data_IF_498400012631
#
_entry.id   IF_498400012631
#
_cell.length_a   1.000
_cell.length_b   1.000
_cell.length_c   1.000
_cell.angle_alpha   90.00
_cell.angle_beta   90.00
_cell.angle_gamma   90.00
#
_symmetry.space_group_name_H-M   'P 1'
#
loop_
_entity.id
_entity.type
_entity.pdbx_description
1 polymer ?
#
# COMPACT_ATOMS: atom_id res chain seq x y z
N UNK A 1 -3.25 12.73 -19.61
CA UNK A 1 -4.24 12.83 -17.67
C UNK A 1 -5.15 11.87 -17.86
N UNK A 2 -5.20 10.99 -18.47
CA UNK A 2 -6.37 9.32 -18.90
C UNK A 2 -5.76 8.39 -18.15
N UNK A 3 -4.91 8.85 -17.17
CA UNK A 3 -4.45 7.74 -16.19
C UNK A 3 -5.81 7.30 -14.61
N UNK A 4 -6.37 8.11 -14.47
CA UNK A 4 -6.91 8.27 -13.27
C UNK A 4 -8.90 8.01 -13.43
N UNK A 5 -9.05 7.71 -14.82
CA UNK A 5 -10.49 7.38 -15.64
C UNK A 5 -10.86 5.69 -15.25
N UNK A 6 -9.69 5.01 -14.83
CA UNK A 6 -9.40 3.45 -15.23
C UNK A 6 -9.94 2.61 -14.20
N UNK A 7 -9.43 3.03 -12.86
CA UNK A 7 -10.08 2.29 -11.60
C UNK A 7 -11.82 1.02 -11.91
N UNK A 8 -12.79 2.25 -11.96
CA UNK A 8 -14.02 2.12 -12.06
C UNK A 8 -14.15 1.59 -13.34
N UNK A 9 -13.65 1.77 -14.75
CA UNK A 9 -13.90 0.80 -16.08
C UNK A 9 -13.18 -0.69 -15.66
N UNK A 10 -12.14 -0.77 -15.42
CA UNK A 10 -11.42 -1.90 -14.82
C UNK A 10 -12.20 -2.72 -13.96
N UNK A 11 -13.28 -1.96 -13.27
CA UNK A 11 -13.93 -2.99 -12.03
C UNK A 11 -15.89 -3.20 -12.74
N UNK A 12 -15.90 -2.52 -13.97
CA UNK A 12 -16.80 -2.33 -14.39
C UNK A 12 -17.11 -3.57 -15.85
N UNK A 13 -16.25 -3.87 -16.33
CA UNK A 13 -15.93 -4.84 -17.19
C UNK A 13 -16.36 -6.06 -17.02
N UNK A 14 -16.94 -6.62 -18.10
CA UNK A 14 -18.06 -7.90 -18.04
C UNK A 14 -17.20 -9.46 -17.45
N UNK A 15 -16.18 -8.73 -17.80
CA UNK A 15 -14.88 -10.33 -18.10
C UNK A 15 -13.77 -9.47 -18.31
N UNK A 16 -12.84 -9.93 -16.96
CA UNK A 16 -11.89 -8.86 -16.27
C UNK A 16 -10.62 -9.12 -16.91
N UNK A 17 -10.50 -10.36 -17.73
CA UNK A 17 -9.88 -10.60 -19.23
C UNK A 17 -9.53 -9.66 -20.12
N UNK A 18 -10.52 -8.22 -20.38
CA UNK A 18 -10.50 -7.64 -20.95
C UNK A 18 -9.80 -6.34 -20.47
N UNK A 19 -8.98 -6.57 -19.26
CA UNK A 19 -8.21 -5.58 -19.00
C UNK A 19 -6.95 -5.97 -19.40
N UNK A 20 -6.08 -4.73 -19.67
CA UNK A 20 -4.78 -4.96 -20.52
C UNK A 20 -3.31 -5.86 -19.90
N UNK A 21 -3.36 -6.85 -20.41
CA UNK A 21 -2.14 -7.68 -19.44
C UNK A 21 -1.27 -6.94 -19.02
N UNK A 22 -0.48 -5.92 -19.97
CA UNK A 22 0.26 -4.95 -19.70
C UNK A 22 -0.32 -4.24 -17.98
N UNK A 23 -1.33 -3.87 -17.46
CA UNK A 23 -1.58 -3.14 -16.53
C UNK A 23 -2.36 -4.98 -15.59
N UNK A 24 -3.07 -5.60 -15.94
CA UNK A 24 -3.84 -6.89 -15.08
C UNK A 24 -2.36 -7.33 -14.77
N UNK A 25 -2.53 -7.55 -13.19
CA UNK A 25 -1.78 -8.92 -12.91
C UNK A 25 -2.45 -10.34 -12.56
N UNK A 26 -4.08 -10.08 -12.05
CA UNK A 26 -4.80 -11.13 -11.97
C UNK A 26 -5.95 -10.88 -11.49
N UNK A 27 -6.93 -11.64 -11.43
CA UNK A 27 -8.10 -11.44 -11.01
C UNK A 27 -8.73 -13.03 -10.64
N UNK A 28 -10.03 -12.26 -9.85
CA UNK A 28 -10.93 -13.16 -9.83
C UNK A 28 -12.26 -12.79 -9.96
N UNK A 29 -13.53 -13.93 -9.49
CA UNK A 29 -14.88 -13.51 -10.33
C UNK A 29 -15.16 -12.08 -9.12
N UNK A 30 -14.34 -11.89 -8.21
CA UNK A 30 -14.49 -10.49 -7.16
C UNK A 30 -13.94 -9.40 -7.48
N UNK A 31 -12.61 -9.47 -8.03
CA UNK A 31 -12.07 -8.58 -7.70
C UNK A 31 -10.59 -8.59 -9.50
N UNK A 32 -10.49 -7.31 -9.29
CA UNK A 32 -9.11 -7.14 -10.61
C UNK A 32 -7.87 -6.51 -9.73
N UNK A 33 -6.79 -7.42 -9.75
CA UNK A 33 -5.48 -7.03 -9.19
C UNK A 33 -4.47 -6.19 -10.42
N UNK A 34 -4.31 -4.94 -10.59
CA UNK A 34 -4.01 -4.33 -11.58
C UNK A 34 -2.19 -3.80 -10.85
N UNK A 35 -1.26 -3.18 -11.56
CA UNK A 35 -0.07 -2.32 -11.57
C UNK A 35 -0.67 -1.00 -11.07
N UNK A 36 -0.14 -0.32 -10.28
CA UNK A 36 -0.49 1.18 -10.35
C UNK A 36 0.54 2.13 -11.09
N UNK A 37 0.17 2.51 -11.69
CA UNK A 37 0.73 3.89 -13.00
C UNK A 37 1.54 4.32 -12.33
N UNK A 38 1.42 4.60 -11.32
CA UNK A 38 2.28 5.34 -9.97
C UNK A 38 2.46 4.91 -8.90
N UNK A 39 3.96 4.08 -8.85
CA UNK A 39 3.73 3.22 -8.09
C UNK A 39 4.52 4.24 -7.17
N UNK A 40 4.69 3.85 -6.07
CA UNK A 40 5.14 4.04 -4.66
C UNK A 40 6.65 3.53 -4.17
N UNK A 41 6.49 2.27 -4.32
CA UNK A 41 7.69 1.13 -4.15
C UNK A 41 8.30 0.73 -5.66
N UNK A 42 8.84 -0.10 -5.69
CA UNK A 42 9.40 -1.23 -6.75
C UNK A 42 7.92 -1.91 -7.03
N UNK A 43 7.27 -2.27 -6.34
CA UNK A 43 6.03 -3.15 -6.37
C UNK A 43 4.87 -2.61 -6.10
N UNK A 44 4.15 -1.94 -7.18
CA UNK A 44 2.99 -1.20 -6.25
C UNK A 44 1.40 -1.77 -7.23
N UNK A 45 0.62 -2.71 -6.61
CA UNK A 45 -0.91 -3.53 -7.01
C UNK A 45 -1.81 -2.55 -6.67
N UNK A 46 -2.88 -2.36 -7.30
CA UNK A 46 -3.97 -2.33 -6.89
C UNK A 46 -5.07 -3.08 -6.87
N UNK A 47 -5.64 -4.07 -5.91
CA UNK A 47 -6.70 -4.92 -5.92
C UNK A 47 -8.12 -4.17 -5.67
N UNK A 48 -8.91 -4.30 -7.12
CA UNK A 48 -9.85 -3.52 -7.21
C UNK A 48 -11.00 -3.96 -7.02
N UNK A 49 -12.64 -4.56 -6.17
CA UNK A 49 -13.50 -5.40 -6.46
C UNK A 49 -14.17 -4.45 -7.35
N UNK A 50 -15.01 -5.83 -7.97
CA UNK A 50 -15.73 -5.52 -9.27
C UNK A 50 -17.33 -5.41 -8.84
N UNK A 51 -18.41 -5.04 -9.11
CA UNK A 51 -19.68 -4.98 -9.12
C UNK A 51 -19.99 -5.96 -9.66
N UNK A 52 -21.38 -5.92 -8.64
CA UNK A 52 -22.04 -6.88 -8.48
C UNK A 52 -23.66 -6.39 -8.38
N UNK A 53 -24.72 -7.35 -8.97
CA UNK A 53 -26.04 -6.83 -8.66
C UNK A 53 -26.39 -6.14 -7.35
N UNK A 54 -25.55 -6.66 -6.03
CA UNK A 54 -25.60 -6.39 -4.96
C UNK A 54 -24.63 -5.09 -4.47
N UNK A 55 -24.18 -5.23 -5.71
CA UNK A 55 -22.97 -3.97 -5.20
C UNK A 55 -22.48 -3.45 -6.39
N UNK A 56 -23.40 -1.80 -6.28
CA UNK A 56 -22.92 -0.70 -6.95
C UNK A 56 -21.77 0.00 -7.17
N UNK A 57 -21.48 1.06 -7.68
CA UNK A 57 -20.20 1.59 -7.67
C UNK A 57 -20.35 2.67 -6.84
N UNK A 58 -21.33 3.25 -5.94
CA UNK A 58 -21.98 4.09 -5.44
C UNK A 58 -21.66 3.35 -4.18
N UNK A 59 -21.50 2.68 -3.30
CA UNK A 59 -21.01 1.73 -2.47
C UNK A 59 -19.98 1.45 -2.37
N UNK A 60 -18.78 1.52 -3.52
CA UNK A 60 -17.39 1.24 -3.94
C UNK A 60 -16.99 2.71 -4.11
N UNK A 61 -16.92 3.75 -3.81
CA UNK A 61 -16.28 5.02 -3.88
C UNK A 61 -15.47 4.98 -3.27
N UNK A 62 -15.16 4.89 -2.23
CA UNK A 62 -14.09 4.38 -0.95
C UNK A 62 -14.40 3.64 0.01
N UNK A 63 -13.27 3.85 1.35
CA UNK A 63 -13.51 2.99 2.56
C UNK A 63 -14.68 3.58 3.10
N UNK A 64 -15.02 4.61 3.06
CA UNK A 64 -16.18 5.22 3.87
C UNK A 64 -17.35 4.79 3.37
N UNK A 65 -17.06 4.80 2.26
CA UNK A 65 -18.73 4.24 1.00
C UNK A 65 -18.78 2.75 1.90
N UNK A 66 -17.63 2.06 1.55
CA UNK A 66 -17.64 -0.05 1.93
C UNK A 66 -18.11 -0.31 3.65
N UNK A 67 -17.80 1.02 4.46
CA UNK A 67 -17.93 0.46 6.08
C UNK A 67 -18.99 1.46 6.90
N UNK A 68 -19.98 1.20 5.53
CA UNK A 68 -21.62 1.75 6.15
C UNK A 68 -22.35 0.86 5.44
N UNK A 69 -21.95 -0.41 4.90
CA UNK A 69 -22.53 -1.32 4.39
C UNK A 69 -23.16 -2.15 5.60
N UNK A 70 -23.93 -3.22 5.27
CA UNK A 70 -24.46 -3.99 6.86
C UNK A 70 -23.56 -5.01 6.99
N UNK A 71 -23.01 -4.80 8.16
CA UNK A 71 -21.72 -5.30 8.80
C UNK A 71 -20.95 -6.76 7.97
N UNK A 72 -21.67 -7.56 8.20
CA UNK A 72 -21.52 -8.61 7.55
C UNK A 72 -21.26 -8.78 6.26
N UNK A 73 -22.21 -8.27 5.23
CA UNK A 73 -21.79 -7.54 4.04
C UNK A 73 -20.45 -6.69 3.68
N UNK A 74 -20.20 -5.60 4.64
CA UNK A 74 -18.84 -4.94 4.34
C UNK A 74 -17.56 -5.51 4.72
N UNK A 75 -17.76 -6.73 5.76
CA UNK A 75 -16.77 -7.41 6.62
C UNK A 75 -16.21 -8.84 5.38
N UNK A 76 -17.51 -9.42 4.66
CA UNK A 76 -17.21 -10.26 3.66
C UNK A 76 -16.52 -9.78 2.51
N UNK A 77 -16.77 -8.60 1.47
CA UNK A 77 -15.67 -7.91 0.96
C UNK A 77 -14.22 -7.58 1.18
N UNK A 78 -14.27 -7.09 2.51
CA UNK A 78 -12.80 -7.16 2.78
C UNK A 78 -12.11 -8.11 3.21
N UNK A 79 -12.65 -9.81 3.58
CA UNK A 79 -12.30 -11.14 3.46
C UNK A 79 -11.76 -11.46 2.18
N UNK A 80 -12.61 -10.89 1.19
CA UNK A 80 -12.56 -11.25 -0.10
C UNK A 80 -11.40 -10.27 -0.67
N UNK A 81 -11.44 -8.99 -0.51
CA UNK A 81 -9.96 -8.64 -1.04
C UNK A 81 -8.71 -8.77 -0.13
N UNK A 82 -8.80 -9.26 1.28
CA UNK A 82 -7.41 -9.56 1.68
C UNK A 82 -6.82 -10.80 1.36
N UNK A 83 -8.06 -12.33 1.04
CA UNK A 83 -7.29 -13.04 -0.18
C UNK A 83 -7.17 -12.83 -1.33
N UNK A 84 -7.53 -12.08 -1.92
CA UNK A 84 -6.84 -11.49 -3.39
C UNK A 84 -5.37 -10.75 -3.22
N UNK A 85 -5.09 -9.92 -1.92
CA UNK A 85 -4.10 -9.21 -2.03
C UNK A 85 -3.09 -10.40 -1.51
N UNK A 86 -3.45 -11.31 -0.76
CA UNK A 86 -2.26 -12.13 -0.47
C UNK A 86 -1.91 -12.99 -1.80
N UNK A 87 -2.34 -13.16 -2.49
CA UNK A 87 -2.11 -13.60 -4.22
C UNK A 87 -1.68 -12.89 -4.67
N UNK A 88 -1.86 -11.79 -4.46
CA UNK A 88 -0.93 -10.44 -5.14
C UNK A 88 0.80 -10.50 -4.47
N UNK A 89 0.31 -10.18 -3.06
CA UNK A 89 1.58 -10.45 -2.34
C UNK A 89 2.47 -11.59 -2.64
N UNK A 90 2.02 -13.26 -2.42
CA UNK A 90 2.76 -13.95 -3.42
C UNK A 90 3.48 -13.86 -4.64
N UNK A 91 2.73 -13.22 -5.77
CA UNK A 91 3.26 -12.68 -6.90
C UNK A 91 4.87 -11.93 -6.83
N UNK A 92 4.20 -10.51 -5.64
CA UNK A 92 5.23 -10.06 -5.84
C UNK A 92 6.50 -10.19 -5.08
N UNK A 93 6.45 -11.73 -4.41
CA UNK A 93 7.60 -11.80 -3.36
C UNK A 93 8.43 -12.89 -4.81
N UNK A 94 7.45 -13.63 -5.88
CA UNK A 94 8.23 -13.98 -6.88
C UNK A 94 8.98 -13.55 -8.10
N UNK A 95 8.16 -12.05 -7.86
CA UNK A 95 9.20 -10.95 -8.62
C UNK A 95 10.37 -10.75 -8.10
N UNK A 96 10.30 -10.28 -6.30
CA UNK A 96 11.65 -9.85 -5.89
C UNK A 96 12.22 -10.66 -5.36
N UNK A 97 12.24 -12.11 -5.75
CA UNK A 97 12.62 -13.44 -5.44
C UNK A 97 13.93 -13.40 -7.03
N UNK A 98 12.93 -13.26 -8.15
CA UNK A 98 13.48 -13.47 -9.79
C UNK A 98 14.67 -12.32 -9.90
N UNK A 99 14.10 -11.32 -9.32
CA UNK A 99 15.04 -9.93 -9.72
C UNK A 99 16.29 -9.89 -8.87
N UNK A 100 15.87 -10.10 -7.65
CA UNK A 100 16.75 -9.70 -6.70
C UNK A 100 17.56 -10.48 -5.41
N UNK A 101 17.00 -11.65 -5.97
CA UNK A 101 17.10 -13.82 -5.00
C UNK A 101 17.00 -12.93 -3.88
N UNK A 102 15.86 -12.30 -3.02
CA UNK A 102 15.53 -12.11 -1.98
C UNK A 102 13.94 -11.55 -1.45
N UNK A 103 13.23 -11.77 -0.91
CA UNK A 103 12.22 -11.07 -0.52
C UNK A 103 12.21 -9.76 0.73
N UNK A 104 11.43 -8.86 0.46
CA UNK A 104 11.47 -7.94 2.02
C UNK A 104 9.53 -7.98 1.46
N UNK A 105 9.43 -7.25 3.36
CA UNK A 105 7.83 -7.19 3.23
C UNK A 105 7.07 -6.16 2.77
N UNK A 106 5.58 -6.84 2.35
CA UNK A 106 4.83 -5.74 1.91
C UNK A 106 3.93 -5.61 2.76
N UNK A 107 3.06 -4.46 1.97
CA UNK A 107 2.13 -3.50 2.96
C UNK A 107 0.55 -3.53 2.20
N UNK A 108 -0.58 -3.83 3.05
CA UNK A 108 -1.58 -4.13 2.18
C UNK A 108 -2.43 -3.33 3.18
N UNK A 109 -3.27 -2.47 2.81
CA UNK A 109 -4.08 -1.35 3.24
C UNK A 109 -4.99 -0.53 2.05
N UNK A 110 -5.63 0.28 3.00
CA UNK A 110 -6.60 1.51 2.54
C UNK A 110 -5.77 2.94 2.55
N UNK A 111 -6.14 3.75 2.02
CA UNK A 111 -5.72 5.07 2.41
C UNK A 111 -7.35 5.82 2.84
N UNK A 112 -6.93 6.27 4.46
CA UNK A 112 -8.33 6.42 5.29
C UNK A 112 -8.85 7.70 4.32
N UNK A 113 -8.49 8.75 3.91
CA UNK A 113 -9.15 9.46 2.74
C UNK A 113 -8.60 8.96 1.41
N UNK A 114 -9.54 8.57 0.43
CA UNK A 114 -9.20 9.00 -0.90
C UNK A 114 -8.83 10.08 -1.82
N UNK A 115 -7.27 9.73 -2.12
CA UNK A 115 -7.16 11.47 -2.59
C UNK A 115 -7.76 12.23 -3.19
N UNK A 116 -8.40 13.07 -2.57
CA UNK A 116 -9.19 13.75 -2.97
C UNK A 116 -9.01 15.87 -3.30
N UNK A 117 -7.41 16.00 -3.43
CA UNK A 117 -7.00 17.06 -3.50
C UNK A 117 -6.43 17.49 -4.80
N UNK A 118 -6.32 15.99 -5.98
CA UNK A 118 -5.45 16.27 -7.10
C UNK A 118 -6.68 16.02 -8.20
N UNK A 119 -7.90 15.88 -8.34
CA UNK A 119 -8.85 15.32 -9.02
C UNK A 119 -9.40 16.40 -8.93
N UNK A 120 -9.88 17.15 -10.42
CA UNK A 120 -10.93 18.01 -10.81
C UNK A 120 -12.41 17.84 -10.18
N UNK A 121 -13.30 18.26 -9.80
CA UNK A 121 -14.86 17.81 -9.49
C UNK A 121 -14.96 17.04 -10.36
N UNK A 122 -14.91 17.02 -11.73
CA UNK A 122 -15.48 16.40 -12.99
C UNK A 122 -15.10 15.44 -12.64
N UNK A 123 -13.80 15.18 -11.87
CA UNK A 123 -12.99 13.00 -12.06
C UNK A 123 -13.73 12.85 -11.07
N UNK A 124 -14.70 12.96 -10.23
CA UNK A 124 -14.87 12.58 -8.86
C UNK A 124 -15.76 11.18 -9.04
N UNK A 125 -16.14 11.07 -10.07
CA UNK A 125 -17.39 9.86 -10.43
C UNK A 125 -15.96 8.43 -10.82
N UNK A 126 -14.35 8.92 -11.08
CA UNK A 126 -13.49 8.18 -10.76
C UNK A 126 -12.68 7.79 -9.55
N UNK A 127 -13.19 8.36 -8.45
CA UNK A 127 -12.76 7.57 -7.33
C UNK A 127 -13.59 6.38 -6.55
N UNK A 128 -13.15 5.53 -7.06
CA UNK A 128 -13.12 4.24 -6.48
C UNK A 128 -12.20 3.64 -5.62
N UNK A 129 -13.36 2.31 -4.87
CA UNK A 129 -12.34 1.73 -3.72
C UNK A 129 -11.05 1.18 -4.45
N UNK A 130 -9.77 0.74 -3.88
CA UNK A 130 -8.78 -0.25 -3.94
C UNK A 130 -7.86 -0.04 -2.81
N UNK A 131 -7.13 -1.29 -2.63
CA UNK A 131 -6.48 -1.85 -1.60
C UNK A 131 -5.14 -1.97 -2.43
N UNK A 132 -4.34 -1.13 -1.90
CA UNK A 132 -2.77 -1.16 -2.44
C UNK A 132 -2.50 -2.47 -1.33
N UNK A 133 -1.22 -3.04 -2.47
CA UNK A 133 -0.29 -3.84 -1.95
C UNK A 133 0.58 -3.24 -2.66
N UNK A 134 1.74 -2.99 -1.82
CA UNK A 134 3.13 -1.93 -2.05
C UNK A 134 4.12 -2.96 -1.48
N UNK A 135 5.59 -3.17 -1.56
CA UNK A 135 6.73 -3.72 -1.41
C UNK A 135 7.12 -2.63 -0.70
N UNK A 136 7.68 -2.92 0.99
CA UNK A 136 8.01 -1.63 2.18
C UNK A 136 9.53 -0.85 1.89
N UNK A 137 9.63 -1.46 0.24
CA UNK A 137 10.99 -0.20 -0.04
C UNK A 137 11.14 0.95 -0.21
N UNK A 138 9.49 1.53 -0.46
CA UNK A 138 9.17 3.18 -0.68
C UNK A 138 10.42 3.86 -1.63
N UNK A 139 10.91 2.79 -2.77
CA UNK A 139 11.41 3.77 -3.73
C UNK A 139 11.00 3.91 -5.33
N UNK A 140 9.81 3.82 -5.12
CA UNK A 140 9.26 4.05 -6.69
C UNK A 140 9.17 5.50 -7.15
N UNK A 141 9.17 5.77 -8.07
CA UNK A 141 9.92 6.54 -9.04
C UNK A 141 8.91 8.23 -8.96
N UNK A 142 7.47 7.76 -8.53
CA UNK A 142 6.44 9.04 -8.04
C UNK A 142 6.60 9.06 -6.80
N UNK A 143 6.89 8.78 -5.73
CA UNK A 143 7.06 8.76 -4.80
C UNK A 143 8.12 9.80 -4.03
N UNK A 144 7.32 11.13 -4.04
CA UNK A 144 8.62 12.57 -4.52
C UNK A 144 7.21 13.54 -3.58
N UNK A 145 6.22 13.42 -3.28
CA UNK A 145 5.50 14.30 -2.77
C UNK A 145 5.19 14.08 -1.00
N UNK A 146 5.58 15.14 -0.20
CA UNK A 146 4.89 15.38 1.09
C UNK A 146 3.67 14.07 1.17
N UNK A 147 2.93 14.41 1.23
CA UNK A 147 1.20 13.93 1.15
C UNK A 147 1.55 12.59 0.70
N UNK A 148 2.08 12.53 -0.27
CA UNK A 148 2.04 10.93 -0.87
C UNK A 148 3.05 9.85 0.16
N UNK A 149 3.96 10.66 0.52
CA UNK A 149 5.04 9.93 1.37
C UNK A 149 4.17 9.58 2.95
N UNK A 150 3.19 10.53 3.36
CA UNK A 150 2.37 10.61 4.36
C UNK A 150 1.24 9.52 4.07
N UNK A 151 1.14 9.44 3.29
CA UNK A 151 -0.21 8.70 2.94
C UNK A 151 0.48 6.91 2.60
N UNK A 152 1.07 6.61 2.60
CA UNK A 152 1.47 5.37 2.89
C UNK A 152 2.38 5.17 3.70
N UNK A 153 2.85 5.77 4.89
CA UNK A 153 3.39 5.47 6.01
C UNK A 153 2.49 4.88 7.07
N UNK A 154 3.47 3.59 7.25
CA UNK A 154 2.69 2.39 8.13
C UNK A 154 2.26 2.88 9.85
N UNK A 155 2.96 3.56 9.95
CA UNK A 155 3.00 4.00 11.76
C UNK A 155 2.26 5.06 11.87
N UNK A 156 1.68 5.66 10.51
CA UNK A 156 1.51 7.43 10.57
C UNK A 156 -0.51 7.46 10.88
N UNK A 157 -1.04 6.27 10.78
CA UNK A 157 -2.50 5.90 11.07
C UNK A 157 -3.02 6.32 9.08
N UNK A 158 -2.50 7.27 8.49
CA UNK A 158 -3.46 7.28 7.43
C UNK A 158 -3.88 6.18 6.32
N UNK A 159 -2.66 5.13 6.23
CA UNK A 159 -2.79 4.07 5.43
C UNK A 159 -2.88 2.84 6.56
N UNK A 160 -4.29 2.91 6.63
CA UNK A 160 -4.93 1.92 7.59
C UNK A 160 -5.07 0.29 6.53
N UNK A 161 -3.96 -0.74 7.59
CA UNK A 161 -4.17 -2.07 7.61
C UNK A 161 -5.39 -3.14 6.95
N UNK A 162 -5.26 -3.94 5.99
CA UNK A 162 -6.84 -4.72 5.83
C UNK A 162 -6.75 -5.28 7.01
N UNK A 163 -6.51 -6.15 7.85
CA UNK A 163 -6.04 -6.24 9.26
C UNK A 163 -6.67 -5.55 10.40
N UNK A 164 -6.24 -4.14 10.47
CA UNK A 164 -6.58 -3.52 11.42
C UNK A 164 -8.44 -2.70 10.74
N UNK A 165 -8.70 -2.64 9.80
CA UNK A 165 -9.95 -2.32 9.02
C UNK A 165 -10.98 -3.74 9.42
N UNK A 166 -10.68 -4.95 9.37
CA UNK A 166 -11.18 -6.24 9.54
C UNK A 166 -11.35 -6.64 11.19
N UNK A 167 -10.67 -5.92 12.22
CA UNK A 167 -10.86 -6.17 13.63
C UNK A 167 -11.93 -5.14 13.80
N UNK A 168 -11.97 -4.09 13.35
CA UNK A 168 -13.01 -2.88 13.23
C UNK A 168 -13.95 -4.09 13.53
N UNK A 169 -14.90 -4.80 13.01
CA UNK A 169 -15.41 -5.81 12.85
C UNK A 169 -15.74 -7.17 14.13
N UNK A 170 -14.82 -7.15 14.68
CA UNK A 170 -14.79 -8.05 16.23
C UNK A 170 -16.38 -8.00 16.69
N UNK A 171 -16.48 -9.39 17.31
CA UNK A 171 -17.73 -9.38 18.67
C UNK A 171 -17.92 -8.53 19.48
N UNK A 172 -16.38 -7.81 19.56
CA UNK A 172 -16.13 -7.06 21.38
C UNK A 172 -15.91 -6.20 20.61
N UNK A 173 -16.14 -5.72 19.54
CA UNK A 173 -16.10 -3.99 19.33
C UNK A 173 -17.65 -3.40 19.48
N UNK A 174 -17.61 -2.61 20.33
CA UNK A 174 -18.80 -1.72 20.89
C UNK A 174 -19.33 -1.10 19.54
N UNK A 175 -20.45 -0.42 19.36
CA UNK A 175 -21.42 0.08 18.34
C UNK A 175 -20.41 1.46 18.28
N UNK A 176 -20.61 2.01 19.48
CA UNK A 176 -20.30 3.31 19.65
C UNK A 176 -19.10 3.98 19.26
N UNK A 177 -17.63 2.90 19.17
CA UNK A 177 -16.15 2.63 18.78
C UNK A 177 -16.29 2.50 17.00
N UNK A 178 -16.63 1.98 16.74
CA UNK A 178 -17.19 1.88 15.46
C UNK A 178 -17.70 2.59 14.56
N UNK A 179 -19.08 3.36 15.17
CA UNK A 179 -19.21 4.70 14.31
C UNK A 179 -18.26 5.51 14.33
N UNK A 180 -17.62 6.13 15.42
CA UNK A 180 -16.53 6.92 15.31
C UNK A 180 -15.03 6.13 13.99
N UNK A 181 -14.74 4.73 14.43
CA UNK A 181 -14.22 4.72 13.25
C UNK A 181 -14.60 4.85 11.77
N UNK A 182 -15.74 4.59 11.22
CA UNK A 182 -16.20 4.43 10.02
C UNK A 182 -16.63 5.95 9.84
N UNK A 183 -16.75 7.06 10.36
CA UNK A 183 -16.56 8.06 10.69
C UNK A 183 -15.54 8.69 9.47
N UNK A 184 -14.20 8.00 9.92
CA UNK A 184 -13.35 8.57 9.35
C UNK A 184 -13.11 10.11 9.04
N UNK A 185 -12.64 11.20 10.26
CA UNK A 185 -12.77 12.02 10.27
C UNK A 185 -11.65 12.80 9.23
N UNK A 186 -12.37 13.54 8.76
CA UNK A 186 -11.46 14.82 7.44
C UNK A 186 -10.89 15.17 7.69
N UNK A 187 -11.12 15.94 9.09
CA UNK A 187 -9.89 16.99 9.16
C UNK A 187 -8.62 16.20 9.74
N UNK A 188 -9.52 15.30 10.94
CA UNK A 188 -7.62 14.56 11.14
C UNK A 188 -7.10 13.61 10.57
N UNK A 189 -7.90 12.87 9.55
CA UNK A 189 -6.73 12.57 8.70
C UNK A 189 -5.77 13.53 7.66
N UNK A 190 -6.66 14.37 7.26
CA UNK A 190 -6.05 15.52 6.45
C UNK A 190 -4.37 16.39 7.38
N UNK A 191 -4.94 16.43 8.51
CA UNK A 191 -3.82 16.73 9.38
C UNK A 191 -2.31 15.81 9.71
N UNK A 192 -2.45 14.35 9.50
CA UNK A 192 -1.42 13.53 8.98
C UNK A 192 -0.77 14.15 7.70
N UNK A 193 -1.17 14.49 6.81
CA UNK A 193 -0.55 14.34 5.83
C UNK A 193 0.45 15.66 5.51
N UNK A 194 -0.18 16.32 6.50
CA UNK A 194 1.22 17.87 6.61
C UNK A 194 1.91 17.41 7.82
N UNK A 195 2.37 16.02 8.53
CA UNK A 195 2.94 16.08 9.30
C UNK A 195 4.57 15.71 9.34
N UNK A 196 5.92 15.56 10.24
CA UNK A 196 7.04 15.51 9.82
C UNK A 196 7.03 14.36 8.82
N UNK A 197 8.03 14.71 8.34
CA UNK A 197 8.49 13.19 7.14
C UNK A 197 9.15 12.62 8.01
N UNK A 198 8.81 11.10 8.28
CA UNK A 198 9.64 10.02 9.02
C UNK A 198 9.60 8.80 7.88
N UNK A 199 10.87 7.58 8.43
CA UNK A 199 11.49 7.19 7.77
C UNK A 199 10.58 5.85 8.04
N UNK A 200 10.01 5.06 7.45
CA UNK A 200 9.21 3.57 7.31
C UNK A 200 9.61 2.78 8.75
N UNK A 201 10.90 2.92 8.23
CA UNK A 201 12.19 1.76 8.56
C UNK A 201 13.12 2.23 10.28
N UNK A 202 13.24 3.15 10.47
CA UNK A 202 14.17 3.65 11.44
C UNK A 202 13.43 4.98 12.06
N UNK A 203 11.99 5.28 11.66
CA UNK A 203 11.65 6.73 12.58
C UNK A 203 12.02 7.68 12.28
N UNK A 204 13.58 7.73 11.99
CA UNK A 204 14.35 9.05 11.15
C UNK A 204 13.02 10.00 11.00
N UNK A 205 13.15 11.85 11.15
CA UNK A 205 13.11 12.51 10.58
C UNK A 205 13.26 13.45 9.87
N UNK A 206 12.97 13.64 8.81
CA UNK A 206 13.47 14.44 7.61
C UNK A 206 12.66 15.89 6.97
N UNK A 207 12.89 16.88 6.97
CA UNK A 207 12.82 18.25 6.44
C UNK A 207 11.96 18.03 4.95
N UNK A 208 12.75 17.25 4.17
CA UNK A 208 12.38 17.35 2.92
C UNK A 208 12.17 15.99 2.26
N UNK A 209 11.45 15.85 1.32
CA UNK A 209 10.92 14.45 0.72
C UNK A 209 12.32 14.25 0.23
N UNK A 210 13.16 14.65 -0.45
CA UNK A 210 14.20 14.63 -1.52
C UNK A 210 14.99 13.82 -0.56
N UNK A 211 15.33 14.20 0.36
CA UNK A 211 16.39 13.49 1.54
C UNK A 211 16.09 12.51 1.88
N UNK A 212 14.47 12.20 2.58
CA UNK A 212 13.67 10.84 2.86
C UNK A 212 14.20 9.66 1.45
N UNK A 213 13.71 10.39 0.59
CA UNK A 213 13.95 9.74 -0.83
C UNK A 213 15.92 8.60 -0.66
N UNK A 214 16.48 10.16 -0.48
CA UNK A 214 17.60 9.38 -0.92
C UNK A 214 18.40 8.38 0.70
N UNK A 215 17.77 8.61 1.70
CA UNK A 215 17.72 7.69 2.66
C UNK A 215 16.89 6.52 2.63
N UNK A 216 15.84 6.51 1.92
CA UNK A 216 15.11 5.46 1.32
C UNK A 216 16.21 4.37 0.84
N UNK A 217 16.78 5.19 -0.60
CA UNK A 217 17.29 4.68 -1.15
C UNK A 217 18.66 3.35 -0.44
N UNK A 218 19.34 3.93 0.31
CA UNK A 218 20.60 3.86 1.21
C UNK A 218 19.57 2.34 2.21
N UNK A 219 18.87 2.92 2.76
CA UNK A 219 18.01 1.78 3.57
C UNK A 219 18.22 0.04 2.60
N UNK A 220 17.24 0.80 1.31
CA UNK A 220 17.15 -0.58 0.65
C UNK A 220 18.44 -1.34 0.06
N UNK A 221 19.72 -0.28 -0.01
CA UNK A 221 20.45 -0.99 -0.41
C UNK A 221 21.20 -1.72 0.45
N UNK A 222 21.14 -1.44 2.14
CA UNK A 222 21.73 -2.29 3.46
C UNK A 222 20.76 -3.36 3.97
N UNK A 223 19.45 -3.67 3.12
CA UNK A 223 18.68 -4.29 3.27
C UNK A 223 19.14 -5.87 2.25
N UNK A 224 19.95 -5.28 0.86
CA UNK A 224 20.14 -6.23 0.00
C UNK A 224 21.62 -6.55 0.24
N UNK A 225 22.52 -5.95 1.16
CA UNK A 225 23.66 -6.10 2.12
C UNK A 225 23.31 -7.25 3.04
N UNK A 226 22.60 -7.08 3.89
CA UNK A 226 22.39 -7.88 5.26
C UNK A 226 21.55 -9.02 4.32
N UNK A 227 21.17 -9.45 3.72
CA UNK A 227 20.53 -10.38 2.80
C UNK A 227 21.84 -11.61 2.32
N UNK A 228 22.48 -10.32 1.59
CA UNK A 228 23.56 -11.35 1.12
C UNK A 228 24.83 -11.92 1.97
N UNK A 229 24.74 -11.28 3.21
CA UNK A 229 25.73 -11.96 4.52
C UNK A 229 24.69 -12.57 5.48
N UNK A 230 23.76 -12.56 5.34
CA UNK A 230 23.18 -14.08 6.33
C UNK A 230 23.02 -15.36 5.28
N UNK A 231 22.89 -15.55 3.90
CA UNK A 231 23.19 -16.31 2.86
C UNK A 231 24.23 -16.53 3.30
N UNK A 232 25.54 -16.03 2.91
CA UNK A 232 27.02 -16.42 3.08
C UNK A 232 27.53 -17.42 4.29
N UNK A 233 26.62 -16.96 5.60
CA UNK A 233 26.65 -17.41 6.60
C UNK A 233 26.05 -18.78 7.03
N UNK A 234 24.87 -18.41 6.02
CA UNK A 234 24.16 -20.42 6.16
C UNK A 234 24.77 -20.89 5.09
N UNK A 235 25.01 -21.07 4.33
CA UNK A 235 25.90 -21.39 3.66
C UNK A 235 27.49 -21.95 3.56
N UNK A 236 28.23 -21.05 4.58
CA UNK A 236 29.67 -21.83 5.35
C UNK A 236 29.02 -22.71 6.71
N UNK A 237 28.30 -22.44 7.27
CA UNK A 237 27.84 -23.63 8.01
C UNK A 237 27.90 -24.93 7.98
N UNK A 238 27.39 -25.09 6.86
CA UNK A 238 27.19 -26.56 6.18
C UNK A 238 28.97 -27.83 5.83
N UNK A 239 29.80 -26.67 5.43
CA UNK A 239 30.73 -27.34 5.43
C UNK A 239 31.52 -27.36 6.28
N UNK A 240 31.63 -27.21 7.21
CA UNK A 240 32.41 -27.49 8.38
C UNK A 240 32.83 -29.29 8.42
N UNK A 241 34.02 -30.12 8.00
CA UNK A 241 33.68 -31.34 7.78
C UNK A 241 34.01 -31.74 9.62
N UNK A 242 33.08 -32.29 9.99
CA UNK A 242 33.23 -33.39 11.35
C UNK A 242 34.23 -34.44 10.62
N UNK A 243 35.76 -34.20 11.10
CA UNK A 243 36.88 -35.42 11.05
C UNK A 243 36.53 -35.51 12.39
N UNK A 244 35.21 -37.24 12.46
CA UNK A 244 35.07 -38.01 13.28
C UNK A 244 36.09 -39.13 12.61
N UNK A 245 37.29 -39.06 13.16
CA UNK A 245 37.98 -40.86 12.92
C UNK A 245 37.15 -41.79 13.32
N UNK A 246 36.34 -42.41 12.66
CA UNK A 246 36.00 -43.80 12.51
C UNK A 246 37.22 -44.90 11.61
N UNK A 247 38.59 -45.26 12.17
CA UNK A 247 38.88 -46.65 12.22
C UNK A 247 37.54 -47.98 12.36
N UNK A 248 37.96 -48.34 10.97
CA UNK A 248 37.88 -50.28 11.21
C UNK A 248 36.19 -50.42 11.38
N UNK A 249 35.84 -51.29 10.39
CA UNK A 249 35.82 -52.84 9.96
C UNK A 249 35.38 -53.50 8.80
N UNK A 250 36.10 -53.93 8.17
CA UNK A 250 36.36 -55.05 6.60
C UNK A 250 35.35 -56.01 7.23
N UNK A 251 34.10 -55.81 6.46
CA UNK A 251 33.23 -57.45 6.31
C UNK A 251 32.12 -57.53 5.47
N UNK A 252 32.57 -57.73 4.25
CA UNK A 252 31.91 -58.70 3.65
C UNK A 252 30.38 -58.71 3.17
N UNK A 253 29.98 -58.29 2.08
CA UNK A 253 29.42 -59.65 1.22
C UNK A 253 27.64 -59.29 0.45
N UNK A 254 27.79 -59.71 -0.50
CA UNK A 254 26.73 -60.23 -1.27
C UNK A 254 25.76 -58.97 -2.18
N UNK A 255 25.63 -60.03 -3.50
CA UNK A 255 24.69 -59.30 -4.73
C UNK A 255 23.03 -59.83 -4.27
N UNK A 256 22.25 -59.22 -5.32
CA UNK A 256 21.14 -59.10 -6.02
C UNK A 256 20.86 -58.02 -6.00
N UNK A 257 19.69 -57.86 -6.89
CA UNK A 257 19.30 -58.25 -8.28
C UNK A 257 18.19 -57.69 -8.78
N UNK A 258 18.39 -57.38 -10.17
CA UNK A 258 17.60 -56.72 -10.59
C UNK A 258 15.97 -57.28 -10.33
N UNK A 259 15.07 -56.06 -10.52
CA UNK A 259 13.86 -55.93 -11.06
C UNK A 259 12.89 -55.02 -11.75
N UNK A 260 12.33 -55.05 -12.54
CA UNK A 260 11.56 -53.66 -13.47
C UNK A 260 10.20 -53.90 -12.98
N UNK A 261 9.74 -53.02 -12.41
CA UNK A 261 7.89 -53.33 -12.00
C UNK A 261 6.91 -51.80 -11.97
N UNK A 262 6.18 -51.67 -13.39
CA UNK A 262 5.12 -50.98 -13.31
C UNK A 262 4.18 -51.04 -12.31
N UNK A 263 3.40 -50.21 -11.99
CA UNK A 263 2.51 -50.17 -11.58
C UNK A 263 1.83 -48.52 -11.69
N UNK A 264 0.52 -48.54 -12.51
CA UNK A 264 -0.46 -47.74 -12.11
C UNK A 264 -1.33 -48.15 -10.73
N UNK A 265 -1.69 -47.10 -10.61
CA UNK A 265 -3.27 -47.22 -9.87
C UNK A 265 -3.51 -45.98 -9.16
N UNK A 266 -4.84 -45.85 -9.17
CA UNK A 266 -6.33 -44.46 -8.81
C UNK A 266 -5.54 -44.43 -6.98
N UNK A 267 -6.55 -42.89 -7.15
CA UNK A 267 -7.10 -42.62 -6.01
C UNK A 267 -6.63 -42.20 -4.73
N UNK A 268 -5.93 -40.93 -4.37
CA UNK A 268 -6.17 -40.54 -2.79
C UNK A 268 -7.50 -39.64 -2.69
N UNK A 269 -8.12 -40.49 -2.06
CA UNK A 269 -9.33 -39.74 -1.15
C UNK A 269 -8.77 -38.90 0.08
N UNK A 270 -9.95 -37.94 0.21
CA UNK A 270 -9.59 -36.71 0.85
C UNK A 270 -9.55 -37.32 2.56
N UNK A 271 -9.11 -37.86 3.42
CA UNK A 271 -8.93 -38.45 4.08
C UNK A 271 -8.90 -36.82 5.97
N UNK A 272 -10.41 -36.45 6.10
CA UNK A 272 -10.60 -35.63 7.45
C UNK A 272 -9.55 -36.70 8.43
N UNK A 273 -8.93 -35.41 9.43
CA UNK A 273 -8.01 -35.65 10.18
C UNK A 273 -8.25 -34.46 11.51
N UNK A 274 -9.41 -34.65 12.21
CA UNK A 274 -9.72 -34.21 13.75
C UNK A 274 -8.36 -34.57 14.81
N UNK A 275 -8.12 -33.87 15.55
CA UNK A 275 -7.66 -34.12 16.53
C UNK A 275 -5.80 -33.67 16.71
N UNK A 276 -5.02 -33.13 17.23
CA UNK A 276 -4.97 -32.46 18.84
C UNK A 276 -3.84 -31.77 18.89
N UNK A 277 -3.76 -30.72 19.61
CA UNK A 277 -3.25 -30.75 20.79
C UNK A 277 -3.08 -29.56 21.42
N UNK A 278 -3.93 -29.35 22.90
CA UNK A 278 -3.13 -28.18 24.11
C UNK A 278 -2.00 -27.91 24.47
N UNK A 279 -1.70 -26.71 24.29
CA UNK A 279 -0.81 -26.04 24.83
C UNK A 279 -1.54 -24.72 26.09
N UNK A 280 -1.45 -25.41 27.24
CA UNK A 280 -1.73 -24.65 28.47
C UNK A 280 -0.51 -23.75 28.45
N UNK A 281 -1.02 -22.32 29.12
CA UNK A 281 -0.31 -21.20 28.83
C UNK A 281 -1.01 -20.88 30.12
N UNK A 282 -0.25 -20.62 31.26
CA UNK A 282 -0.53 -20.30 32.62
C UNK A 282 -0.64 -18.78 33.13
N UNK A 283 -2.13 -18.96 33.73
CA UNK A 283 -2.55 -17.58 33.90
C UNK A 283 -2.21 -16.92 35.11
N UNK A 284 -1.15 -15.99 35.71
CA UNK A 284 -0.79 -15.38 36.17
C UNK A 284 -2.04 -14.17 36.93
N UNK A 285 -2.83 -14.38 37.76
CA UNK A 285 -3.43 -13.45 38.40
C UNK A 285 -3.05 -12.30 38.85
N UNK A 286 -3.29 -10.96 38.96
CA UNK A 286 -2.84 -9.77 39.19
C UNK A 286 -4.02 -8.98 40.12
N UNK A 287 -4.27 -9.31 40.95
CA UNK A 287 -5.96 -8.72 41.93
C UNK A 287 -5.69 -7.38 42.30
N UNK A 288 -6.13 -6.63 42.29
CA UNK A 288 -6.86 -5.66 43.32
C UNK A 288 -6.51 -4.27 42.86
N UNK A 289 -7.40 -3.19 42.63
CA UNK A 289 -7.60 -2.49 42.06
C UNK A 289 -9.05 -1.33 42.09
N UNK A 290 -10.11 -1.41 42.92
CA UNK A 290 -10.97 -0.89 43.06
C UNK A 290 -11.15 0.88 43.13
N UNK A 291 -11.73 1.41 42.40
CA UNK A 291 -11.91 2.42 42.66
C UNK A 291 -13.59 2.65 43.34
N UNK A 292 -13.19 3.42 44.43
CA UNK A 292 -13.85 3.76 45.21
C UNK A 292 -15.08 5.42 44.44
N UNK A 293 -16.34 5.49 44.82
CA UNK A 293 -17.28 6.29 44.19
C UNK A 293 -17.13 7.42 45.88
N UNK A 294 -16.40 8.51 45.00
CA UNK A 294 -16.79 9.24 46.08
C UNK A 294 -17.27 10.83 44.90
N UNK A 295 -18.57 11.23 46.02
CA UNK A 295 -20.18 12.36 45.50
C UNK A 295 -19.94 13.01 46.48
N UNK A 296 -19.29 14.43 46.55
CA UNK A 296 -20.33 15.34 47.05
C UNK A 296 -20.92 16.53 46.52
N UNK A 297 -22.45 16.21 47.38
CA UNK A 297 -23.04 17.17 47.22
C UNK A 297 -22.88 18.47 47.60
N UNK A 298 -23.10 19.62 47.32
CA UNK A 298 -22.82 20.63 46.96
C UNK A 298 -23.86 22.07 46.69
N UNK A 299 -25.12 21.90 47.35
CA UNK A 299 -26.34 22.71 47.28
C UNK A 299 -25.58 24.22 47.52
N UNK A 300 -26.09 25.48 46.31
CA UNK A 300 -26.36 26.70 46.45
C UNK A 300 -27.60 26.86 45.72
N UNK A 301 -28.42 27.56 46.28
CA UNK A 301 -29.47 28.08 45.19
C UNK A 301 -29.39 29.57 45.52
N UNK A 302 -29.12 30.63 44.19
CA UNK A 302 -29.62 31.77 44.05
C UNK A 302 -30.11 32.26 42.94
N UNK A 303 -31.43 32.79 43.45
CA UNK A 303 -32.50 32.84 42.58
C UNK A 303 -32.05 34.84 41.71
N UNK A 304 -32.33 35.06 40.45
CA UNK A 304 -33.33 36.07 40.27
C UNK A 304 -32.26 37.56 40.22
N UNK A 305 -32.01 38.26 38.66
CA UNK A 305 -32.91 39.38 39.06
C UNK A 305 -33.04 39.68 37.22
N UNK A 306 -33.81 40.27 36.53
CA UNK A 306 -34.14 40.60 35.45
C UNK A 306 -33.62 42.17 35.45
N UNK A 307 -33.32 42.69 34.56
CA UNK A 307 -33.12 44.24 33.93
C UNK A 307 -33.17 44.13 32.89
N UNK A 308 -34.32 44.82 31.87
CA UNK A 308 -34.19 45.04 30.32
C UNK A 308 -33.89 47.09 30.38
N UNK A 309 -33.72 47.35 29.34
CA UNK A 309 -33.59 49.04 29.04
C UNK A 309 -31.90 49.54 28.68
N UNK A 310 -31.56 50.37 28.06
CA UNK A 310 -32.15 51.38 26.89
C UNK A 310 -31.44 51.71 26.19
N UNK A 311 -31.75 52.62 25.07
CA UNK A 311 -31.06 53.03 23.59
C UNK A 311 -29.50 54.19 24.74
N UNK A 312 -29.18 54.33 23.74
CA UNK A 312 -28.03 55.03 23.60
C UNK A 312 -27.26 55.75 22.40
N UNK A 313 -27.12 56.62 21.89
CA UNK A 313 -26.55 56.91 20.22
C UNK A 313 -25.02 57.45 20.45
N UNK A 314 -24.35 57.17 19.57
CA UNK A 314 -22.96 58.04 19.10
C UNK A 314 -21.65 58.65 19.82
N UNK A 315 -20.68 58.48 19.31
CA UNK A 315 -19.75 59.22 19.05
C UNK A 315 -18.26 58.93 18.48
N UNK A 316 -18.19 59.53 17.08
CA UNK A 316 -16.83 58.82 16.29
C UNK A 316 -15.28 59.72 17.20
N UNK A 317 -14.26 58.24 17.22
CA UNK A 317 -13.14 58.97 17.20
C UNK A 317 -12.30 58.09 16.37
N UNK A 318 -11.73 58.33 14.93
CA UNK A 318 -10.49 58.00 14.10
C UNK A 318 -9.02 57.62 14.93
N UNK A 319 -8.91 56.71 15.04
CA UNK A 319 -7.65 56.58 15.00
C UNK A 319 -6.59 55.60 14.27
N UNK A 320 -5.91 56.14 13.68
CA UNK A 320 -5.27 55.66 12.38
C UNK A 320 -4.15 54.78 13.02
N UNK A 321 -3.86 53.60 12.76
CA UNK A 321 -2.83 52.50 12.38
C UNK A 321 -2.63 51.61 11.34
N UNK A 322 -1.55 51.85 11.30
CA UNK A 322 -1.17 51.32 9.60
C UNK A 322 -1.30 49.70 9.21
N UNK A 323 -1.80 49.15 8.46
CA UNK A 323 -1.83 47.88 8.04
C UNK A 323 -0.23 47.65 6.46
N UNK A 324 0.31 47.02 6.92
CA UNK A 324 1.37 46.47 6.26
C UNK A 324 0.78 45.87 4.90
N UNK A 325 0.38 45.82 3.99
CA UNK A 325 0.03 45.55 2.99
C UNK A 325 0.93 44.22 2.85
N UNK A 326 0.56 42.58 3.20
CA UNK A 326 1.26 41.47 2.46
C UNK A 326 0.90 41.03 1.31
N UNK A 327 1.83 41.07 -0.01
CA UNK A 327 1.68 41.41 -0.93
C UNK A 327 0.86 39.72 -1.42
N UNK A 328 0.24 39.58 -1.84
CA UNK A 328 -1.28 38.85 -2.27
C UNK A 328 0.24 37.72 -3.43
N UNK A 329 1.00 36.88 -3.59
CA UNK A 329 1.41 36.14 -4.63
C UNK A 329 0.12 35.77 -5.53
N UNK A 330 -0.14 36.54 -6.95
CA UNK A 330 -0.97 36.58 -7.80
C UNK A 330 -0.42 34.67 -8.17
N UNK A 331 -2.28 34.83 -8.61
CA UNK A 331 -2.41 33.31 -9.09
C UNK A 331 -1.11 32.71 -10.62
N UNK A 332 -0.93 33.81 -11.03
CA UNK A 332 0.00 33.54 -12.29
C UNK A 332 1.10 32.87 -12.13
N UNK A 333 2.39 33.30 -10.98
CA UNK A 333 3.37 32.57 -10.39
C UNK A 333 2.84 30.72 -9.71
N UNK A 334 2.06 30.79 -9.55
CA UNK A 334 1.23 29.34 -9.60
C UNK A 334 1.57 28.60 -10.26
N UNK A 335 0.80 29.16 -11.84
CA UNK A 335 1.16 28.69 -13.07
C UNK A 335 2.26 28.31 -13.66
N UNK A 336 2.82 29.68 -13.42
CA UNK A 336 4.50 29.61 -14.08
C UNK A 336 5.46 28.30 -13.37
N UNK A 337 4.92 28.32 -12.11
CA UNK A 337 5.71 27.21 -11.16
C UNK A 337 4.82 25.65 -11.92
N UNK A 338 3.73 25.73 -12.29
CA UNK A 338 3.38 24.15 -12.73
C UNK A 338 3.63 24.22 -14.34
N UNK A 339 3.61 25.00 -15.03
CA UNK A 339 4.17 24.61 -16.63
C UNK A 339 6.05 24.12 -16.20
N UNK A 340 6.79 24.69 -15.39
CA UNK A 340 8.38 24.16 -15.41
C UNK A 340 8.38 22.50 -15.05
N UNK A 341 7.39 22.03 -14.24
CA UNK A 341 6.92 20.45 -13.91
C UNK A 341 6.54 20.10 -15.45
N UNK A 342 5.98 20.58 -16.09
CA UNK A 342 5.44 19.78 -17.37
C UNK A 342 6.21 19.69 -18.49
N UNK A 343 7.31 20.60 -19.22
CA UNK A 343 7.95 20.90 -19.75
C UNK A 343 9.50 19.46 -19.78
N UNK A 344 9.87 19.61 -18.57
CA UNK A 344 10.76 18.44 -17.87
C UNK A 344 10.63 17.33 -17.95
N UNK A 345 9.48 17.05 -18.51
CA UNK A 345 9.09 15.40 -18.68
C UNK A 345 8.96 15.06 -19.99
N UNK A 346 8.70 15.66 -20.94
CA UNK A 346 9.03 16.27 -22.50
C UNK A 346 10.47 16.03 -23.06
N UNK A 347 11.32 16.91 -22.55
CA UNK A 347 12.78 16.82 -23.02
C UNK A 347 13.63 15.85 -22.98
N UNK A 348 13.47 15.30 -22.12
CA UNK A 348 14.67 14.09 -21.76
C UNK A 348 14.33 12.66 -22.84
N UNK A 349 13.40 12.28 -23.50
CA UNK A 349 13.37 11.40 -24.45
C UNK A 349 13.43 11.96 -25.61
N UNK A 350 14.31 12.94 -26.60
CA UNK A 350 14.74 12.46 -27.64
C UNK A 350 16.37 11.57 -27.90
N UNK A 351 16.44 10.61 -28.68
CA UNK A 351 17.48 9.57 -28.94
C UNK A 351 18.45 10.55 -30.02
N UNK A 352 19.80 11.15 -29.09
CA UNK A 352 20.79 11.51 -30.65
C UNK A 352 21.11 10.18 -30.91
N UNK A 353 20.59 10.61 -32.19
CA UNK A 353 21.52 9.83 -33.23
C UNK A 353 23.02 9.52 -33.61
N UNK A 354 23.36 8.61 -33.45
CA UNK A 354 24.96 8.30 -32.92
C UNK A 354 24.90 7.12 -34.37
N UNK A 355 25.89 7.62 -35.56
CA UNK A 355 26.61 7.07 -36.25
C UNK A 355 27.04 6.05 -35.88
N UNK A 356 26.43 5.24 -36.92
CA UNK A 356 27.46 3.21 -36.45
C UNK A 356 28.93 4.06 -37.40
N UNK A 357 30.24 3.18 -36.28
CA UNK A 357 31.17 2.60 -37.09
C UNK A 357 31.10 1.13 -36.74
N UNK A 358 31.71 0.19 -37.68
CA UNK A 358 31.86 -1.06 -37.21
C UNK A 358 33.58 -1.26 -37.41
N UNK A 359 33.60 -2.35 -36.21
CA UNK A 359 34.93 -2.77 -36.34
C UNK A 359 34.74 -4.31 -35.37
N UNK A 360 34.88 -5.22 -35.94
CA UNK A 360 35.04 -6.63 -35.18
C UNK A 360 36.28 -6.90 -34.71
N UNK A 361 36.23 -7.44 -33.52
CA UNK A 361 37.14 -8.61 -33.19
C UNK A 361 36.55 -9.32 -31.64
N UNK A 362 36.60 -10.71 -31.54
CA UNK A 362 36.10 -11.87 -30.40
C UNK A 362 37.12 -11.50 -29.21
N UNK A 363 36.08 -12.31 -28.24
CA UNK A 363 37.25 -13.03 -27.28
C UNK A 363 35.81 -13.20 -25.91
N UNK A 364 35.89 -14.33 -26.12
CA UNK A 364 35.12 -14.82 -24.73
C UNK A 364 35.27 -14.99 -23.46
N UNK A 365 34.52 -14.20 -22.80
CA UNK A 365 34.61 -13.61 -21.11
C UNK A 365 32.90 -13.89 -20.71
N UNK A 366 32.68 -14.92 -19.52
CA UNK A 366 31.49 -14.93 -19.27
C UNK A 366 31.11 -14.01 -17.77
N UNK A 367 30.24 -13.29 -18.48
CA UNK A 367 29.61 -11.89 -17.91
C UNK A 367 28.20 -11.51 -18.05
N UNK A 368 27.90 -11.79 -16.62
CA UNK A 368 26.01 -12.11 -15.78
C UNK A 368 26.33 -10.06 -15.87
N UNK A 369 25.36 -9.98 -17.75
CA UNK A 369 24.76 -9.25 -18.02
C UNK A 369 23.56 -9.14 -16.74
N UNK A 370 24.16 -8.02 -15.51
CA UNK A 370 22.78 -7.29 -15.20
C UNK A 370 21.50 -6.55 -16.26
N UNK A 371 20.59 -7.13 -16.31
CA UNK A 371 19.83 -6.78 -17.19
C UNK A 371 19.12 -5.42 -15.63
N UNK A 372 19.67 -4.29 -15.83
CA UNK A 372 18.72 -2.97 -15.04
C UNK A 372 17.55 -3.05 -16.12
N UNK A 373 15.78 -3.21 -15.74
CA UNK A 373 15.19 -2.50 -16.32
C UNK A 373 14.98 -1.55 -17.00
N UNK A 374 14.81 -1.79 -18.71
CA UNK A 374 14.72 -1.11 -19.97
C UNK A 374 13.84 0.23 -19.68
N UNK A 375 14.17 1.21 -19.50
CA UNK A 375 13.18 2.13 -19.84
C UNK A 375 12.17 2.49 -21.22
N UNK A 376 12.28 1.63 -21.88
CA UNK A 376 11.74 1.77 -23.10
C UNK A 376 10.19 1.29 -22.91
N UNK A 377 9.73 1.29 -21.90
CA UNK A 377 8.08 0.74 -22.10
C UNK A 377 7.18 2.18 -21.88
N UNK A 378 7.69 2.77 -22.44
CA UNK A 378 6.82 4.24 -22.38
C UNK A 378 6.01 4.42 -24.06
N UNK A 379 6.32 4.12 -25.14
CA UNK A 379 6.31 4.44 -26.73
C UNK A 379 5.07 3.91 -27.44
N UNK A 380 4.43 2.90 -26.94
CA UNK A 380 2.80 2.54 -27.41
C UNK A 380 2.18 3.11 -26.94
N UNK A 381 1.30 4.10 -27.47
CA UNK A 381 -0.16 4.31 -26.35
C UNK A 381 -1.23 3.48 -27.51
N UNK A 382 -2.24 2.98 -27.36
CA UNK A 382 -3.05 2.65 -27.86
C UNK A 382 -3.95 3.90 -28.52
N UNK A 383 -4.69 3.89 -30.48
CA UNK A 383 -5.64 4.55 -30.98
C UNK A 383 -6.40 4.78 -29.69
N UNK A 384 -6.90 6.18 -29.88
CA UNK A 384 -8.53 5.67 -29.17
C UNK A 384 -9.75 4.58 -29.86
N UNK A 385 -10.27 4.10 -28.83
CA UNK A 385 -11.11 2.82 -29.90
C UNK A 385 -12.57 4.12 -29.89
N UNK A 386 -13.05 4.01 -31.34
CA UNK A 386 -14.09 4.55 -31.63
C UNK A 386 -15.36 4.47 -30.99
N UNK A 387 -16.05 5.70 -31.15
CA UNK A 387 -17.41 5.99 -30.01
C UNK A 387 -18.60 5.90 -30.93
N UNK A 388 -18.46 4.89 -31.67
CA UNK A 388 -19.61 4.16 -31.70
C UNK A 388 -19.99 2.92 -31.19
N UNK A 389 -20.68 2.98 -30.27
CA UNK A 389 -21.28 1.62 -29.72
C UNK A 389 -21.39 1.89 -28.25
N UNK A 390 -22.51 3.00 -27.94
CA UNK A 390 -23.48 2.43 -26.49
C UNK A 390 -24.87 3.35 -26.48
N UNK A 391 -25.56 2.48 -26.89
CA UNK A 391 -27.12 2.74 -27.06
C UNK A 391 -27.16 1.59 -24.94
#
# INVERSE_FOLDING_TARGET
MEGLTLMRTYAMVPDPTMVPDTFRVCHTDFSVTVRDICPKSLYHYLVIPRLSPTLDADRLQDLRALLRLPREQARGILVRLRTDALAAVKIIEGEMMREYGFTWPCHVGFHALPTPEYLPMHLKHLRYLHLHVLSSDYTGYTFKAKGQINAFHPRLGFFLSIDEVIRWYGPKIAPSWFAIKVALDKKKYKALLKANLRCPHCDEEFLSAHKLCQHLSVVFEQMKKDHRERQSSESGAIEAPTNGEDDVDESSGAAFGSDSGANDVEGIALHDASHHDEAATDHKSVTDGEPTADNPEGAHGVQSTENAGTTGTSTLRSVAAGQKRKRSKTQDEVAAAEADIGEVLIDRIRPTRRRSGSRSTSAAASSHLRMLPHPEFLSTLPTPLPTHLLL
#
